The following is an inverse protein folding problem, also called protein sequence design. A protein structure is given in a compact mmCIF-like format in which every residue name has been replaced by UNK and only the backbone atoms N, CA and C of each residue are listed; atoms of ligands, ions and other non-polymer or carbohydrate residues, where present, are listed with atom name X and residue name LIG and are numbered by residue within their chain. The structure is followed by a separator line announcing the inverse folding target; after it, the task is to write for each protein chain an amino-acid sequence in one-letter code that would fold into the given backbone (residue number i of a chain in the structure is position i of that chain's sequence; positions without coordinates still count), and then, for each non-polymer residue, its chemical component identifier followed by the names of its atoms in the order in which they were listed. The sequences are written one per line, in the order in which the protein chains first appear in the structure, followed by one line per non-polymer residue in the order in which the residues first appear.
data_IF_694738539632
#
_entry.id   IF_694738539632
#
_cell.length_a   1.000
_cell.length_b   1.000
_cell.length_c   1.000
_cell.angle_alpha   90.00
_cell.angle_beta   90.00
_cell.angle_gamma   90.00
#
_symmetry.space_group_name_H-M   'P 1'
#
loop_
_entity.id
_entity.type
_entity.pdbx_description
1 polymer ?
#
# COMPACT_ATOMS: atom_id res chain seq x y z
N UNK A 1 -18.95 -11.21 -15.54
CA UNK A 1 -18.80 -10.88 -13.65
C UNK A 1 -17.91 -11.15 -13.67
N UNK A 2 -16.47 -10.60 -13.59
CA UNK A 2 -15.08 -11.11 -12.49
C UNK A 2 -15.18 -10.88 -11.23
N UNK A 3 -15.47 -11.73 -10.64
CA UNK A 3 -15.27 -11.56 -8.29
C UNK A 3 -14.01 -11.67 -8.11
N UNK A 4 -13.35 -10.01 -8.48
CA UNK A 4 -12.53 -9.58 -7.96
C UNK A 4 -12.00 -9.55 -6.29
N UNK A 5 -13.21 -10.07 -5.77
CA UNK A 5 -12.80 -10.64 -4.06
C UNK A 5 -11.98 -12.24 -4.15
N UNK A 6 -11.65 -12.76 -4.94
CA UNK A 6 -11.45 -14.12 -4.45
C UNK A 6 -10.08 -14.27 -5.30
N UNK A 7 -8.78 -13.66 -4.77
CA UNK A 7 -7.54 -13.96 -4.91
C UNK A 7 -7.29 -14.97 -3.90
N UNK A 8 -7.08 -16.16 -3.91
CA UNK A 8 -7.18 -17.01 -2.56
C UNK A 8 -6.23 -16.13 -1.52
N UNK A 9 -7.03 -16.58 -0.45
CA UNK A 9 -5.65 -16.22 0.70
C UNK A 9 -5.21 -17.07 0.96
N UNK A 10 -5.07 -18.20 0.68
CA UNK A 10 -3.96 -19.25 0.31
C UNK A 10 -2.70 -18.57 -0.61
N UNK A 11 -2.87 -17.85 -1.27
CA UNK A 11 -1.55 -17.41 -2.26
C UNK A 11 -0.74 -16.67 -2.01
N UNK A 12 -1.10 -15.88 -1.18
CA UNK A 12 -0.44 -14.31 -0.47
C UNK A 12 -0.64 -14.91 0.82
N UNK A 13 -0.85 -16.03 1.60
CA UNK A 13 -0.36 -16.29 3.15
C UNK A 13 0.39 -17.23 3.60
N UNK A 14 0.59 -18.42 2.51
CA UNK A 14 1.08 -19.37 2.79
C UNK A 14 2.69 -19.59 2.68
N UNK A 15 3.49 -19.02 1.58
CA UNK A 15 5.08 -19.26 1.76
C UNK A 15 6.26 -18.02 1.38
N UNK A 16 5.59 -16.96 1.83
CA UNK A 16 6.11 -16.08 1.81
C UNK A 16 6.59 -14.64 3.25
N UNK A 17 5.32 -15.31 4.33
CA UNK A 17 5.75 -14.52 5.71
C UNK A 17 4.89 -15.75 6.60
N UNK A 18 6.14 -16.04 7.67
CA UNK A 18 5.49 -16.86 8.46
C UNK A 18 4.52 -16.37 9.19
N UNK A 19 4.45 -16.85 10.59
CA UNK A 19 3.05 -16.48 11.12
C UNK A 19 3.21 -15.53 12.30
N UNK A 20 4.25 -14.58 11.85
CA UNK A 20 4.28 -12.83 12.28
C UNK A 20 3.47 -11.72 11.83
N UNK A 21 2.24 -11.58 13.18
CA UNK A 21 2.24 -10.40 12.45
C UNK A 21 2.85 -8.91 12.96
N UNK A 22 3.44 -8.22 11.92
CA UNK A 22 3.93 -7.15 12.55
C UNK A 22 3.05 -5.95 12.99
N UNK A 23 3.58 -5.61 14.29
CA UNK A 23 3.19 -4.61 15.14
C UNK A 23 3.47 -3.29 14.60
N UNK A 24 4.53 -3.07 13.70
CA UNK A 24 4.84 -1.73 13.15
C UNK A 24 3.96 -1.57 11.92
N UNK A 25 3.61 -0.36 12.04
CA UNK A 25 2.91 0.05 10.68
C UNK A 25 4.02 0.31 9.61
N UNK A 26 5.31 0.66 9.82
CA UNK A 26 5.65 0.83 8.58
C UNK A 26 6.84 -0.35 8.31
N UNK A 27 6.84 -1.30 9.01
CA UNK A 27 6.95 -2.57 8.58
C UNK A 27 5.76 -3.12 7.64
N UNK A 28 4.45 -3.07 8.09
CA UNK A 28 3.48 -3.49 7.41
C UNK A 28 3.51 -3.24 6.12
N UNK A 29 3.78 -1.52 6.09
CA UNK A 29 3.56 -0.98 4.63
C UNK A 29 4.34 -1.23 3.71
N UNK A 30 5.88 -1.16 4.18
CA UNK A 30 6.84 -2.05 3.48
C UNK A 30 6.51 -3.30 2.78
N UNK A 31 6.20 -4.37 3.29
CA UNK A 31 6.03 -5.93 3.26
C UNK A 31 4.75 -5.80 2.30
N UNK A 32 3.44 -4.59 2.24
CA UNK A 32 2.34 -4.32 1.16
C UNK A 32 3.17 -3.93 0.28
N UNK A 33 4.09 -2.99 0.16
CA UNK A 33 4.63 -2.55 -1.26
C UNK A 33 5.52 -3.58 -1.94
N UNK A 34 6.28 -4.31 -1.05
CA UNK A 34 6.91 -5.46 -1.79
C UNK A 34 5.84 -6.34 -2.52
N UNK A 35 5.12 -6.36 -1.79
CA UNK A 35 3.96 -7.89 -2.25
C UNK A 35 3.28 -6.84 -3.56
N UNK A 36 3.19 -5.39 -3.93
CA UNK A 36 2.70 -5.08 -4.80
C UNK A 36 3.71 -5.06 -5.84
N UNK A 37 5.08 -4.16 -5.59
CA UNK A 37 5.98 -4.61 -6.78
C UNK A 37 6.04 -5.93 -7.17
N UNK A 38 6.17 -6.85 -6.47
CA UNK A 38 6.37 -8.29 -7.00
C UNK A 38 5.01 -8.75 -7.89
N UNK A 39 3.81 -8.29 -7.50
CA UNK A 39 2.59 -8.55 -8.54
C UNK A 39 2.94 -8.20 -9.74
N UNK A 40 3.00 -6.52 -9.79
CA UNK A 40 3.49 -5.95 -10.94
C UNK A 40 4.18 -5.95 -12.08
N UNK A 41 5.79 -7.01 -10.85
CA UNK A 41 6.80 -7.78 -11.89
C UNK A 41 6.16 -8.99 -12.52
N UNK A 42 5.32 -9.95 -11.88
CA UNK A 42 4.61 -11.09 -12.20
C UNK A 42 3.68 -11.35 -13.20
N UNK A 43 2.63 -10.13 -13.21
CA UNK A 43 2.06 -9.90 -13.93
C UNK A 43 1.22 -8.87 -14.80
N UNK A 44 2.37 -8.37 -15.32
CA UNK A 44 2.42 -6.96 -16.01
C UNK A 44 0.95 -6.38 -17.03
N UNK A 45 0.19 -7.40 -17.71
CA UNK A 45 -1.05 -7.02 -18.15
C UNK A 45 -1.70 -7.09 -17.31
N UNK A 46 -2.00 -7.90 -16.14
CA UNK A 46 -2.58 -7.66 -15.04
C UNK A 46 -3.17 -6.25 -14.43
N UNK A 47 -1.72 -5.92 -14.04
CA UNK A 47 -1.51 -4.48 -13.35
C UNK A 47 -2.10 -3.36 -14.14
N UNK A 48 -1.69 -3.52 -15.57
CA UNK A 48 -2.15 -2.58 -16.77
C UNK A 48 -3.99 -2.03 -16.89
N UNK A 49 -4.52 -3.54 -16.74
CA UNK A 49 -6.38 -4.00 -16.68
C UNK A 49 -6.28 -3.17 -15.54
N UNK A 50 -5.77 -3.14 -13.89
CA UNK A 50 -6.53 -2.88 -13.27
C UNK A 50 -6.27 -1.20 -13.14
N UNK A 51 -5.02 -0.62 -13.30
CA UNK A 51 -4.95 0.97 -13.76
C UNK A 51 -5.95 1.25 -14.16
N UNK A 52 -6.00 0.44 -15.39
CA UNK A 52 -6.83 1.48 -16.91
C UNK A 52 -8.32 1.38 -16.35
N UNK A 53 -8.80 -0.07 -15.76
CA UNK A 53 -10.27 0.30 -14.91
C UNK A 53 -10.23 1.17 -13.92
N UNK A 54 -9.37 1.52 -13.05
CA UNK A 54 -9.26 2.55 -12.20
C UNK A 54 -9.55 3.52 -12.40
N UNK A 55 -8.95 3.96 -14.02
CA UNK A 55 -9.39 5.79 -15.04
C UNK A 55 -9.84 5.39 -15.85
N UNK A 56 -10.60 4.59 -16.10
CA UNK A 56 -11.66 4.35 -16.95
C UNK A 56 -12.58 5.62 -16.78
N UNK A 57 -13.19 6.11 -17.86
CA UNK A 57 -13.82 7.17 -18.04
C UNK A 57 -15.35 7.07 -18.08
N UNK A 58 -15.93 5.77 -17.74
CA UNK A 58 -17.26 5.44 -18.01
C UNK A 58 -17.47 5.79 -16.75
N UNK A 59 -18.28 6.22 -16.63
CA UNK A 59 -19.08 6.45 -14.98
C UNK A 59 -19.86 5.50 -14.25
N UNK A 60 -20.48 4.67 -14.78
CA UNK A 60 -20.94 3.04 -13.99
C UNK A 60 -19.31 2.66 -13.77
N UNK A 61 -18.99 2.21 -14.63
CA UNK A 61 -17.41 1.36 -14.23
C UNK A 61 -16.80 2.20 -13.39
N UNK A 62 -16.76 3.22 -13.56
CA UNK A 62 -15.62 3.72 -12.48
C UNK A 62 -15.76 3.85 -11.19
N UNK A 63 -17.26 4.10 -10.81
CA UNK A 63 -18.39 4.49 -9.41
C UNK A 63 -18.41 2.63 -8.92
N UNK A 64 -18.82 1.62 -9.32
CA UNK A 64 -18.00 0.37 -8.78
C UNK A 64 -17.04 -0.24 -8.36
N UNK A 65 -15.82 0.37 -9.46
CA UNK A 65 -14.43 0.09 -8.83
C UNK A 65 -14.15 1.17 -8.06
N UNK A 66 -14.25 2.36 -7.89
CA UNK A 66 -13.97 3.18 -6.55
C UNK A 66 -14.80 2.62 -5.45
N UNK A 67 -15.70 2.17 -5.11
CA UNK A 67 -16.35 1.74 -4.25
C UNK A 67 -16.33 0.39 -3.75
N UNK A 68 -15.89 -0.40 -4.74
CA UNK A 68 -14.75 -1.56 -4.15
C UNK A 68 -13.70 -1.49 -3.67
N UNK A 69 -12.56 -0.27 -4.03
CA UNK A 69 -11.51 0.10 -3.57
C UNK A 69 -11.65 0.72 -2.32
N UNK A 70 -12.64 1.57 -2.23
CA UNK A 70 -12.42 2.26 -1.05
C UNK A 70 -13.42 1.32 0.23
N UNK A 71 -13.94 0.03 -0.11
CA UNK A 71 -14.14 -0.66 1.01
C UNK A 71 -13.38 -1.74 0.98
N UNK A 72 -12.54 -2.40 0.29
CA UNK A 72 -11.50 -2.84 0.85
C UNK A 72 -10.19 -1.88 1.22
N UNK A 73 -10.02 -0.30 1.06
CA UNK A 73 -9.31 0.55 1.74
C UNK A 73 -9.63 0.43 3.35
N UNK A 74 -10.86 0.77 3.09
CA UNK A 74 -11.52 0.59 4.99
C UNK A 74 -11.20 -0.55 5.56
N UNK A 75 -11.31 -1.88 5.30
CA UNK A 75 -10.68 -2.93 5.87
C UNK A 75 -9.49 -3.23 6.19
N UNK A 76 -8.58 -2.68 5.32
CA UNK A 76 -7.38 -2.66 5.61
C UNK A 76 -7.09 -2.01 6.14
N UNK A 77 -7.49 -0.64 5.97
CA UNK A 77 -6.75 0.74 7.14
C UNK A 77 -7.49 0.01 8.83
N UNK A 78 -8.41 -0.07 8.73
CA UNK A 78 -8.65 -0.55 10.05
C UNK A 78 -7.95 -1.91 10.65
N UNK A 79 -7.76 -2.80 10.04
CA UNK A 79 -7.17 -3.96 10.10
C UNK A 79 -5.50 -3.65 10.56
N UNK A 80 -5.02 -2.78 9.52
CA UNK A 80 -3.68 -2.29 10.23
C UNK A 80 -3.58 -1.55 11.76
N UNK A 81 -4.45 -0.25 11.43
CA UNK A 81 -4.72 0.47 12.49
C UNK A 81 -4.86 -0.47 14.01
N UNK A 82 -5.90 -1.36 13.63
CA UNK A 82 -6.27 -1.69 15.21
C UNK A 82 -5.20 -2.57 15.48
N UNK A 83 -4.02 -2.83 15.09
CA UNK A 83 -2.52 -3.74 15.63
C UNK A 83 -1.87 -2.72 15.72
N UNK A 84 -1.52 -1.70 15.41
CA UNK A 84 -0.46 -1.01 15.26
C UNK A 84 -0.25 -0.41 16.72
N UNK A 85 1.12 -0.89 17.05
CA UNK A 85 1.79 0.16 18.79
C UNK A 85 1.79 1.58 18.52
N UNK A 86 1.28 2.10 19.04
CA UNK A 86 1.05 3.74 18.95
C UNK A 86 1.88 4.89 20.04
N UNK A 87 2.98 3.41 21.27
CA UNK A 87 3.56 4.49 21.82
C UNK A 87 4.95 5.74 21.44
N UNK A 88 5.40 4.84 20.12
CA UNK A 88 6.19 5.13 19.52
C UNK A 88 6.05 6.52 18.64
N UNK A 89 4.72 7.13 18.49
CA UNK A 89 3.95 8.33 17.14
C UNK A 89 4.11 9.46 18.32
N UNK A 90 4.31 10.62 17.26
CA UNK A 90 4.19 12.18 17.99
C UNK A 90 2.63 11.60 18.49
N UNK A 91 2.52 12.60 19.91
CA UNK A 91 1.32 12.41 20.33
C UNK A 91 0.28 13.34 20.10
N UNK A 92 -0.95 13.53 19.84
CA UNK A 92 -1.66 14.18 19.25
C UNK A 92 -2.20 13.97 17.49
N UNK A 93 -1.41 12.93 16.80
CA UNK A 93 -1.10 12.23 15.63
C UNK A 93 -2.65 11.14 15.62
N UNK A 94 -3.33 11.97 14.23
CA UNK A 94 -4.38 11.26 13.57
C UNK A 94 -4.12 10.27 13.06
N UNK A 95 -4.04 9.00 13.48
CA UNK A 95 -3.19 7.74 12.75
C UNK A 95 -4.07 7.49 11.73
N UNK A 96 -5.63 7.28 11.49
CA UNK A 96 -6.22 7.36 10.19
C UNK A 96 -5.97 8.72 8.63
N UNK A 97 -5.29 9.82 9.43
CA UNK A 97 -4.82 10.67 8.91
C UNK A 97 -3.46 10.23 7.94
N UNK A 98 -3.20 10.12 8.84
CA UNK A 98 -1.47 9.78 8.57
C UNK A 98 -1.23 8.58 7.51
N UNK A 99 -2.81 7.23 8.08
CA UNK A 99 -2.25 6.20 7.26
C UNK A 99 -2.70 6.42 6.00
N UNK A 100 -3.91 7.19 5.71
CA UNK A 100 -4.55 7.76 4.40
C UNK A 100 -3.92 8.07 3.66
N UNK A 101 -2.40 9.29 4.38
CA UNK A 101 -1.93 10.47 3.50
C UNK A 101 -0.41 9.52 2.56
N UNK A 102 -0.19 8.66 3.52
CA UNK A 102 1.04 7.29 3.03
C UNK A 102 1.09 6.45 1.99
N UNK A 103 -0.60 5.96 2.47
CA UNK A 103 -1.25 5.43 1.41
C UNK A 103 -1.53 6.13 0.06
N UNK A 104 -2.08 7.41 0.00
CA UNK A 104 -2.43 7.96 -1.00
C UNK A 104 -0.98 8.45 -1.89
N UNK A 105 0.19 8.67 -1.25
CA UNK A 105 1.62 9.07 -1.67
C UNK A 105 1.59 7.95 -2.48
N UNK A 106 1.83 6.43 -1.87
CA UNK A 106 2.47 5.41 -1.97
C UNK A 106 1.34 5.08 -3.59
N UNK A 107 0.34 5.16 -3.55
CA UNK A 107 -0.15 4.79 -5.07
C UNK A 107 -0.39 5.54 -5.80
N UNK A 108 0.07 6.76 -6.13
CA UNK A 108 0.01 8.39 -6.19
C UNK A 108 1.88 8.21 -7.10
N UNK A 109 2.40 7.44 -6.52
CA UNK A 109 4.04 7.40 -7.13
C UNK A 109 3.72 6.37 -7.82
N UNK A 110 3.40 5.02 -7.41
CA UNK A 110 3.11 3.66 -8.35
C UNK A 110 2.92 4.14 -9.76
N UNK A 111 1.38 5.23 -9.80
CA UNK A 111 0.74 5.36 -10.79
C UNK A 111 1.91 6.53 -11.77
N UNK A 112 2.39 7.19 -10.50
CA UNK A 112 3.10 8.10 -11.47
C UNK A 112 4.70 7.11 -12.90
N UNK A 113 4.87 6.59 -12.08
CA UNK A 113 5.71 5.02 -12.89
C UNK A 113 4.80 4.35 -13.92
N UNK A 114 3.77 4.08 -13.66
CA UNK A 114 3.26 3.08 -14.86
C UNK A 114 2.68 4.30 -15.59
N UNK A 115 2.10 5.72 -15.57
CA UNK A 115 1.52 6.13 -16.65
C UNK A 115 3.03 6.76 -17.67
N UNK A 116 4.28 6.82 -17.18
CA UNK A 116 5.66 7.30 -18.00
C UNK A 116 5.75 5.99 -18.89
N UNK A 117 5.52 5.14 -18.90
CA UNK A 117 5.47 3.94 -20.16
C UNK A 117 7.01 3.32 -19.68
N UNK A 118 7.54 3.56 -19.06
CA UNK A 118 8.59 3.35 -19.25
C UNK A 118 8.61 1.50 -18.40
N UNK A 119 10.35 1.03 -18.64
CA UNK A 119 10.39 -0.23 -18.33
C UNK A 119 10.29 -0.35 -16.57
N UNK A 120 9.48 -0.67 -16.06
CA UNK A 120 9.43 -1.04 -14.45
C UNK A 120 11.08 -1.59 -14.19
N UNK A 121 11.74 -0.52 -13.55
CA UNK A 121 13.11 -0.83 -12.67
C UNK A 121 12.68 -1.18 -10.94
N UNK A 122 12.93 -2.57 -10.60
CA UNK A 122 12.63 -2.86 -9.38
C UNK A 122 13.27 -2.34 -8.48
N UNK A 123 14.75 -1.92 -8.66
CA UNK A 123 15.44 -1.90 -7.55
C UNK A 123 15.20 -0.45 -7.10
N UNK A 124 14.79 0.23 -8.64
CA UNK A 124 14.73 1.59 -8.46
C UNK A 124 13.57 1.99 -7.28
N UNK A 125 12.64 1.06 -7.68
CA UNK A 125 11.08 1.59 -6.82
C UNK A 125 11.46 1.37 -5.50
N UNK A 126 11.97 -0.11 -5.36
CA UNK A 126 12.12 -0.28 -3.69
C UNK A 126 13.22 0.90 -3.18
N UNK A 127 14.22 1.42 -3.78
CA UNK A 127 14.91 2.84 -3.00
C UNK A 127 14.20 3.60 -2.94
N UNK A 128 13.58 4.12 -3.70
CA UNK A 128 12.58 5.18 -3.66
C UNK A 128 11.48 4.96 -2.55
N UNK A 129 10.98 3.83 -2.67
CA UNK A 129 10.38 3.64 -1.48
C UNK A 129 10.84 3.54 -0.08
N UNK A 130 12.26 3.18 -0.20
CA UNK A 130 12.56 3.37 1.59
C UNK A 130 12.80 4.68 2.17
N UNK A 131 13.51 5.17 0.67
CA UNK A 131 13.56 6.65 1.26
C UNK A 131 11.87 7.45 1.54
N UNK A 132 10.91 6.87 1.16
CA UNK A 132 9.23 7.44 1.87
C UNK A 132 9.02 7.05 3.04
N UNK A 133 9.92 5.69 3.57
CA UNK A 133 9.65 5.45 4.84
C UNK A 133 10.36 5.88 5.72
N UNK A 134 11.44 6.40 5.51
CA UNK A 134 12.41 7.21 5.98
C UNK A 134 11.86 8.47 6.77
N UNK A 135 11.88 9.18 5.54
CA UNK A 135 11.00 10.30 5.67
C UNK A 135 9.32 10.18 6.82
N UNK A 136 9.07 9.70 6.00
CA UNK A 136 7.71 9.51 7.38
C UNK A 136 7.88 9.07 9.10
N UNK A 137 8.82 7.96 8.69
CA UNK A 137 9.62 7.46 10.26
C UNK A 137 10.17 8.68 11.09
N UNK A 138 10.81 9.63 9.96
CA UNK A 138 11.14 10.84 10.70
C UNK A 138 10.04 11.66 10.98
N UNK A 139 9.00 12.16 10.25
CA UNK A 139 7.82 13.28 10.76
C UNK A 139 7.48 12.67 12.05
N UNK A 140 6.73 11.18 11.56
CA UNK A 140 5.37 10.75 12.63
C UNK A 140 6.04 10.09 13.86
N UNK A 141 7.40 9.53 13.94
CA UNK A 141 7.70 8.82 15.26
C UNK A 141 8.66 10.12 15.97
N UNK A 142 8.05 9.62 17.24
CA UNK A 142 9.12 10.59 18.37
C UNK A 142 10.79 10.07 18.26
N UNK A 143 11.30 11.87 18.30
CA UNK A 143 12.70 11.52 18.11
C UNK A 143 13.05 10.49 19.64
N UNK A 144 14.18 9.80 19.13
CA UNK A 144 14.47 9.50 20.10
C UNK A 144 15.07 10.38 21.46
N UNK A 145 15.29 10.62 22.33
CA UNK A 145 15.34 11.47 23.41
C UNK A 145 16.67 11.39 23.72
N UNK A 146 17.96 11.87 23.11
CA UNK A 146 19.14 11.66 22.82
C UNK A 146 19.85 11.37 24.86
N UNK A 147 20.09 10.24 25.00
CA UNK A 147 21.20 9.34 26.28
C UNK A 147 22.41 10.51 25.97
#
# INVERSE_FOLDING_TARGET
MYNFARIPRSIISKRSFGCYEPNDLFEMMERGMRAKIYMMKKYPDMTAFVVKAFYEKDTEISSEIRDSYRKYFDIKANDALARVDTADFVDGLDLNIMYREMYLASEGYLWEIFQSGDELDVPKLEQDFEEMLKFWKKIYLKKEQGR
#
